data_IF_174683706348
#
_entry.id   IF_174683706348
#
_cell.length_a   1.000
_cell.length_b   1.000
_cell.length_c   1.000
_cell.angle_alpha   90.00
_cell.angle_beta   90.00
_cell.angle_gamma   90.00
#
_symmetry.space_group_name_H-M   'P 1'
#
loop_
_entity.id
_entity.type
_entity.pdbx_description
1 polymer ?
#
# COMPACT_ATOMS: atom_id res chain seq x y z
N UNK A 1 -16.04 -3.03 -12.53
CA UNK A 1 -15.85 -2.25 -11.15
C UNK A 1 -15.45 -1.34 -11.40
N UNK A 2 -15.41 -0.56 -10.09
CA UNK A 2 -14.80 0.97 -10.08
C UNK A 2 -13.34 1.04 -9.54
N UNK A 3 -12.28 0.78 -10.02
CA UNK A 3 -11.63 1.56 -9.53
C UNK A 3 -11.22 1.84 -8.24
N UNK A 4 -10.86 1.15 -6.78
CA UNK A 4 -11.01 1.69 -5.79
C UNK A 4 -9.86 2.28 -4.71
N UNK A 5 -9.97 3.39 -5.03
CA UNK A 5 -8.53 4.46 -4.72
C UNK A 5 -8.49 4.92 -3.22
N UNK A 6 -7.26 4.74 -2.59
CA UNK A 6 -6.67 4.59 -1.31
C UNK A 6 -7.41 6.70 -0.83
N UNK A 7 -7.92 6.58 0.47
CA UNK A 7 -8.60 7.83 0.44
C UNK A 7 -7.77 8.90 0.92
N UNK A 8 -6.34 8.45 1.20
CA UNK A 8 -5.04 9.69 1.58
C UNK A 8 -3.69 8.65 1.10
N UNK A 9 -2.56 10.07 0.57
CA UNK A 9 -1.53 9.89 0.62
C UNK A 9 -0.79 11.02 1.14
N UNK A 10 0.63 11.07 1.32
CA UNK A 10 1.28 12.04 1.65
C UNK A 10 1.65 12.72 0.57
N UNK A 11 1.88 14.44 0.32
CA UNK A 11 2.47 15.21 -0.84
C UNK A 11 3.09 14.47 -1.68
N UNK A 12 4.26 13.75 -1.20
CA UNK A 12 5.58 13.32 -1.78
C UNK A 12 5.06 11.82 -2.72
N UNK A 13 3.98 11.89 -2.95
CA UNK A 13 3.26 10.46 -3.30
C UNK A 13 2.05 11.66 -4.50
N UNK A 14 2.19 12.07 -4.19
CA UNK A 14 1.19 13.21 -5.07
C UNK A 14 1.13 12.61 -6.84
N UNK A 15 2.22 12.24 -6.93
CA UNK A 15 2.33 12.06 -8.71
C UNK A 15 2.21 10.63 -8.63
N UNK A 16 1.78 9.79 -7.89
CA UNK A 16 2.10 7.67 -7.42
C UNK A 16 0.74 7.98 -8.34
N UNK A 17 0.91 6.56 -9.01
CA UNK A 17 -0.22 5.48 -9.48
C UNK A 17 -0.62 4.72 -7.45
N UNK A 18 -1.89 4.86 -7.44
CA UNK A 18 -2.23 4.79 -5.93
C UNK A 18 -3.20 3.55 -6.38
N UNK A 19 -2.60 2.12 -5.85
CA UNK A 19 -3.09 1.27 -5.15
C UNK A 19 -3.46 0.77 -3.55
N UNK A 20 -4.84 0.32 -3.80
CA UNK A 20 -5.12 0.18 -2.23
C UNK A 20 -5.51 -1.31 -2.14
N UNK A 21 -4.25 -1.57 -1.46
CA UNK A 21 -4.81 -3.05 -1.11
C UNK A 21 -5.05 -3.68 0.44
N UNK A 22 -5.74 -2.61 0.97
CA UNK A 22 -6.45 -2.80 2.56
C UNK A 22 -7.00 -1.68 2.25
N UNK A 23 -8.60 -2.21 2.98
CA UNK A 23 -8.70 -0.79 3.34
C UNK A 23 -9.20 -0.65 4.79
N UNK A 24 -9.09 0.86 5.50
CA UNK A 24 -8.78 1.39 6.60
C UNK A 24 -7.56 0.97 7.45
N UNK A 25 -8.22 0.88 8.89
CA UNK A 25 -6.99 0.60 9.81
C UNK A 25 -7.36 -0.45 10.35
N UNK A 26 -6.08 -1.46 10.54
CA UNK A 26 -5.85 -3.17 11.38
C UNK A 26 -6.15 -2.61 12.79
N UNK A 27 -5.50 -1.17 13.21
CA UNK A 27 -5.52 -0.50 14.92
C UNK A 27 -6.52 0.39 15.22
N UNK A 28 -6.69 1.65 14.29
CA UNK A 28 -7.72 1.88 14.27
C UNK A 28 -7.81 2.78 15.86
N UNK A 29 -7.33 2.64 16.65
CA UNK A 29 -7.30 3.30 18.23
C UNK A 29 -6.32 5.10 18.57
N UNK A 30 -5.41 4.85 17.59
CA UNK A 30 -4.67 6.08 17.57
C UNK A 30 -5.86 7.40 18.28
N UNK A 31 -5.54 8.23 19.10
CA UNK A 31 -5.96 9.43 19.67
C UNK A 31 -5.83 10.81 18.83
N UNK A 32 -4.55 10.76 17.70
CA UNK A 32 -4.76 11.60 16.85
C UNK A 32 -5.36 11.48 15.69
N UNK A 33 -5.82 10.23 15.30
CA UNK A 33 -6.19 9.95 13.99
C UNK A 33 -7.39 9.67 13.69
N UNK A 34 -7.88 10.87 12.85
CA UNK A 34 -9.46 10.94 12.25
C UNK A 34 -9.54 10.18 10.98
N UNK A 35 -8.75 9.75 10.12
CA UNK A 35 -8.59 9.35 8.54
C UNK A 35 -9.16 7.89 8.62
N UNK A 36 -9.55 7.24 9.46
CA UNK A 36 -9.64 5.80 9.30
C UNK A 36 -11.66 5.43 10.34
N UNK A 37 -11.36 6.48 11.07
CA UNK A 37 -12.69 6.48 11.85
C UNK A 37 -14.09 6.29 11.05
N UNK A 38 -14.77 4.96 12.09
CA UNK A 38 -15.95 4.58 11.15
C UNK A 38 -15.67 3.60 10.22
N UNK A 39 -14.39 3.33 9.67
CA UNK A 39 -14.26 2.66 8.52
C UNK A 39 -14.09 1.07 9.19
N UNK A 40 -13.80 0.00 8.77
CA UNK A 40 -13.97 -1.56 9.12
C UNK A 40 -12.99 -1.53 8.41
N UNK A 41 -11.55 -2.47 9.11
CA UNK A 41 -10.59 -2.91 8.09
C UNK A 41 -10.88 -4.07 7.10
N UNK A 42 -10.61 -3.93 6.55
CA UNK A 42 -10.82 -5.00 5.13
C UNK A 42 -9.33 -5.47 4.71
N UNK A 43 -8.87 -6.88 4.39
CA UNK A 43 -8.10 -7.09 2.88
C UNK A 43 -8.69 -7.02 2.27
N UNK A 44 -8.58 -6.61 0.95
CA UNK A 44 -8.84 -7.07 -0.37
C UNK A 44 -8.70 -7.96 -1.33
N UNK A 45 -9.59 -8.19 -1.71
CA UNK A 45 -9.12 -10.08 -2.71
C UNK A 45 -7.56 -9.89 -3.89
N UNK A 46 -6.87 -10.13 -3.79
CA UNK A 46 -5.53 -10.05 -4.59
C UNK A 46 -6.40 -10.08 -6.33
N UNK A 47 -6.91 -10.52 -6.12
CA UNK A 47 -7.44 -10.46 -7.97
C UNK A 47 -8.15 -9.08 -8.34
N UNK A 48 -8.96 -8.38 -6.96
CA UNK A 48 -9.35 -6.83 -7.20
C UNK A 48 -8.28 -6.23 -7.05
N UNK A 49 -7.33 -5.76 -6.71
CA UNK A 49 -5.81 -5.31 -6.53
C UNK A 49 -5.42 -5.50 -7.57
N UNK A 50 -5.45 -6.60 -8.23
CA UNK A 50 -5.04 -7.21 -9.40
C UNK A 50 -5.40 -6.39 -10.59
N UNK A 51 -6.69 -6.25 -10.80
CA UNK A 51 -7.32 -5.50 -11.84
C UNK A 51 -7.34 -4.46 -11.82
N UNK A 52 -7.45 -3.62 -10.68
CA UNK A 52 -6.87 -1.92 -10.53
C UNK A 52 -5.63 -1.67 -11.01
N UNK A 53 -4.68 -2.29 -10.72
CA UNK A 53 -3.60 -2.45 -11.53
C UNK A 53 -3.60 -2.54 -12.86
N UNK A 54 -4.19 -3.46 -13.71
CA UNK A 54 -4.85 -3.54 -14.52
C UNK A 54 -5.25 -2.50 -15.80
N UNK A 55 -6.15 -1.38 -14.69
CA UNK A 55 -6.86 -0.62 -14.64
C UNK A 55 -6.07 0.46 -15.21
N UNK A 56 -4.55 1.00 -14.25
CA UNK A 56 -4.23 2.33 -13.86
C UNK A 56 -4.68 3.15 -14.97
N UNK A 57 -4.09 2.76 -16.26
CA UNK A 57 -4.21 4.19 -17.36
C UNK A 57 -5.43 4.44 -18.04
N UNK A 58 -6.01 3.57 -16.89
CA UNK A 58 -7.24 5.25 -17.65
C UNK A 58 -7.81 5.97 -16.76
N UNK A 59 -6.86 5.79 -15.56
CA UNK A 59 -7.53 6.59 -13.86
C UNK A 59 -5.73 7.67 -13.80
N UNK A 60 -4.68 7.16 -14.77
CA UNK A 60 -3.41 8.10 -14.26
C UNK A 60 -2.89 8.25 -15.76
N UNK A 61 -2.15 8.91 -15.75
CA UNK A 61 -0.86 9.75 -16.87
C UNK A 61 -0.06 8.69 -16.06
N UNK A 62 0.98 8.20 -17.21
CA UNK A 62 2.47 7.43 -17.35
C UNK A 62 2.87 8.43 -15.78
N UNK A 63 3.41 7.24 -14.83
CA UNK A 63 3.90 7.84 -13.67
C UNK A 63 5.37 6.61 -13.01
N UNK A 64 6.25 6.92 -12.99
CA UNK A 64 7.33 6.19 -12.74
C UNK A 64 7.37 5.82 -11.32
N UNK A 65 6.23 6.40 -9.99
CA UNK A 65 6.30 5.94 -9.04
C UNK A 65 4.97 5.06 -8.52
N UNK A 66 4.98 4.52 -7.91
CA UNK A 66 3.87 3.78 -7.00
C UNK A 66 3.61 3.84 -5.69
N UNK A 67 2.36 4.16 -4.79
CA UNK A 67 1.99 3.98 -3.77
C UNK A 67 0.71 2.95 -3.42
N UNK A 68 1.45 2.38 -2.78
CA UNK A 68 0.30 1.12 -1.76
C UNK A 68 -0.43 1.83 -0.47
N UNK A 69 -1.37 2.05 -0.31
CA UNK A 69 -1.71 3.22 0.32
C UNK A 69 -2.75 2.43 1.19
N UNK A 70 -3.64 3.26 2.12
CA UNK A 70 -4.27 3.07 3.65
C UNK A 70 -3.57 2.39 4.93
N UNK A 71 -3.82 1.89 5.99
CA UNK A 71 -3.04 1.79 7.29
C UNK A 71 -1.50 1.31 7.53
N UNK A 72 -1.61 -0.07 6.33
CA UNK A 72 -0.65 -0.95 6.87
C UNK A 72 -0.83 -1.65 5.66
N UNK A 73 -0.92 -1.94 4.42
CA UNK A 73 -1.02 -2.77 3.40
C UNK A 73 0.14 -3.78 3.27
N UNK A 74 0.94 -3.86 4.06
CA UNK A 74 2.39 -5.23 4.43
C UNK A 74 1.28 -6.14 5.41
N UNK A 75 0.36 -6.04 6.30
CA UNK A 75 -0.38 -7.64 6.32
C UNK A 75 -0.66 -7.89 5.46
N UNK A 76 -1.14 -7.41 4.41
CA UNK A 76 -1.88 -8.61 3.22
C UNK A 76 -0.80 -9.66 2.77
N UNK A 77 -1.29 -11.10 2.89
CA UNK A 77 -0.59 -12.22 2.56
C UNK A 77 0.31 -12.32 1.33
N UNK A 78 -1.19 -11.86 0.29
CA UNK A 78 -0.31 -11.39 -0.85
C UNK A 78 0.61 -10.30 -1.37
N UNK A 79 0.62 -9.26 -0.56
CA UNK A 79 1.68 -8.36 -1.05
C UNK A 79 2.67 -8.27 -1.94
N UNK A 80 3.27 -8.95 -1.98
CA UNK A 80 4.73 -9.64 -2.49
C UNK A 80 4.25 -9.97 -3.95
N UNK A 81 3.35 -10.83 -4.20
CA UNK A 81 3.06 -10.53 -5.94
C UNK A 81 1.88 -9.90 -5.91
N UNK A 82 1.22 -9.01 -5.34
CA UNK A 82 0.75 -7.74 -5.52
C UNK A 82 2.08 -6.56 -5.92
N UNK A 83 2.72 -6.63 -5.59
CA UNK A 83 4.10 -5.87 -5.92
C UNK A 83 4.76 -6.27 -7.46
N UNK A 84 5.43 -8.03 -7.40
CA UNK A 84 5.60 -8.26 -8.38
C UNK A 84 4.75 -7.42 -9.40
N UNK A 85 3.35 -7.99 -9.64
CA UNK A 85 2.23 -8.11 -10.75
C UNK A 85 2.57 -6.60 -11.59
N UNK A 86 2.63 -5.78 -9.96
CA UNK A 86 2.54 -4.18 -10.67
C UNK A 86 3.83 -3.79 -11.22
N UNK A 87 5.23 -4.22 -10.54
CA UNK A 87 6.47 -4.31 -11.45
C UNK A 87 6.29 -4.39 -13.03
N UNK A 88 5.49 -5.98 -12.96
CA UNK A 88 5.14 -6.56 -14.44
C UNK A 88 4.51 -6.01 -15.37
N UNK A 89 3.14 -5.59 -14.84
CA UNK A 89 2.31 -4.22 -15.47
C UNK A 89 2.80 -3.31 -15.29
N UNK A 90 3.43 -2.81 -15.14
CA UNK A 90 3.54 -0.86 -15.00
C UNK A 90 5.63 -0.84 -15.02
N UNK A 91 5.95 -1.22 -16.35
CA UNK A 91 8.14 -1.19 -16.52
C UNK A 91 8.03 -0.02 -16.38
N UNK A 92 7.63 1.20 -16.31
CA UNK A 92 7.93 2.47 -15.98
C UNK A 92 7.86 2.63 -14.36
N UNK A 93 7.46 1.88 -13.43
CA UNK A 93 7.49 2.16 -12.12
C UNK A 93 9.21 1.91 -11.54
N UNK A 94 9.49 2.65 -11.20
CA UNK A 94 10.86 2.67 -10.39
C UNK A 94 11.08 2.74 -9.28
N UNK A 95 10.25 3.24 -8.55
CA UNK A 95 10.05 2.96 -7.10
C UNK A 95 8.40 2.69 -6.23
N UNK A 96 8.42 1.68 -5.84
CA UNK A 96 7.10 1.24 -4.97
C UNK A 96 7.55 1.44 -3.58
N UNK A 97 6.51 2.69 -3.38
CA UNK A 97 6.02 3.08 -1.45
C UNK A 97 4.89 2.04 -1.13
N UNK A 98 4.79 1.79 -0.14
CA UNK A 98 4.13 1.75 0.86
C UNK A 98 3.50 2.27 2.38
N UNK A 99 2.62 2.31 3.08
CA UNK A 99 2.25 2.71 4.19
C UNK A 99 2.56 1.61 5.40
N UNK A 100 4.06 1.97 6.13
CA UNK A 100 3.67 0.87 7.20
C UNK A 100 3.29 1.56 8.72
N UNK A 101 3.41 0.05 9.45
CA UNK A 101 3.26 0.42 11.00
C UNK A 101 4.62 -0.05 11.24
N UNK A 102 5.10 0.55 12.49
CA UNK A 102 6.18 0.45 12.89
C UNK A 102 6.15 -0.96 13.95
N UNK A 103 5.46 -1.34 14.37
CA UNK A 103 4.77 -2.21 14.99
C UNK A 103 4.86 -3.70 14.07
N UNK A 104 3.97 -3.69 12.65
CA UNK A 104 4.53 -3.73 11.72
C UNK A 104 5.74 -4.91 11.36
N UNK A 105 6.46 -3.51 11.09
CA UNK A 105 7.72 -3.77 10.43
C UNK A 105 8.61 -4.59 11.06
N UNK A 106 8.61 -3.93 13.30
CA UNK A 106 9.61 -4.38 14.15
C UNK A 106 9.64 -6.01 14.72
N UNK A 107 8.23 -6.79 14.08
CA UNK A 107 7.78 -7.93 14.04
C UNK A 107 7.63 -8.73 12.90
N UNK A 108 8.18 -8.05 11.54
CA UNK A 108 8.50 -9.19 10.71
C UNK A 108 9.98 -9.57 10.67
N UNK A 109 9.83 -11.31 9.93
CA UNK A 109 11.27 -11.65 9.90
C UNK A 109 11.99 -10.79 8.56
N UNK A 110 13.29 -11.17 8.99
CA UNK A 110 14.41 -10.44 8.30
C UNK A 110 14.40 -10.98 6.69
N UNK A 111 13.65 -12.36 6.29
CA UNK A 111 13.00 -12.53 5.45
C UNK A 111 11.97 -12.39 4.75
N UNK A 112 11.16 -11.99 5.08
CA UNK A 112 10.01 -11.62 4.87
C UNK A 112 9.97 -10.14 4.45
N UNK A 113 10.90 -9.22 4.88
CA UNK A 113 11.54 -7.99 4.63
C UNK A 113 12.87 -8.15 2.99
N UNK A 114 13.27 -8.91 3.08
CA UNK A 114 14.17 -9.78 1.89
C UNK A 114 12.83 -9.29 0.80
N UNK A 115 12.21 -10.27 1.06
CA UNK A 115 11.00 -11.42 0.23
C UNK A 115 10.30 -9.83 -0.97
N UNK A 116 10.09 -8.89 0.21
CA UNK A 116 9.47 -7.36 -0.05
C UNK A 116 10.21 -6.41 -1.25
N UNK A 117 11.48 -6.55 -0.71
CA UNK A 117 12.78 -5.99 -1.42
C UNK A 117 13.03 -6.40 -2.58
N UNK A 118 12.69 -7.95 -2.52
CA UNK A 118 13.28 -8.75 -3.75
C UNK A 118 11.99 -8.46 -5.04
N UNK A 119 10.62 -8.40 -4.62
CA UNK A 119 9.43 -7.91 -5.21
C UNK A 119 9.45 -6.43 -5.57
N UNK A 120 10.22 -6.17 -5.23
CA UNK A 120 10.12 -4.18 -5.30
C UNK A 120 9.79 -3.49 -5.20
N UNK A 121 9.35 -3.69 -3.67
CA UNK A 121 8.91 -2.46 -3.00
C UNK A 121 10.05 -2.23 -1.73
N UNK A 122 10.40 -0.44 -2.60
CA UNK A 122 11.77 -0.53 -2.78
C UNK A 122 11.68 0.90 -1.49
N UNK A 123 10.41 1.51 -0.77
CA UNK A 123 10.27 2.51 0.40
C UNK A 123 9.08 2.30 0.87
N UNK A 124 9.11 2.62 2.59
CA UNK A 124 8.08 2.61 3.51
C UNK A 124 8.06 3.93 3.93
N UNK A 125 6.64 4.49 3.90
CA UNK A 125 6.42 5.65 4.50
C UNK A 125 5.79 5.15 6.16
N UNK A 126 6.72 5.29 7.00
CA UNK A 126 6.30 4.91 8.49
C UNK A 126 5.48 5.52 9.64
N UNK A 127 4.25 5.85 9.62
CA UNK A 127 4.33 6.45 11.30
C UNK A 127 4.82 6.06 12.49
N UNK A 128 5.49 7.25 13.24
CA UNK A 128 6.01 6.89 14.65
C UNK A 128 4.70 7.52 15.74
N UNK A 129 3.66 6.54 15.54
CA UNK A 129 2.57 6.91 16.67
C UNK A 129 2.76 6.48 17.91
N UNK A 130 2.93 7.63 19.09
CA UNK A 130 3.41 7.16 20.13
C UNK A 130 2.32 6.60 20.85
N UNK A 131 2.19 5.48 22.05
CA UNK A 131 1.32 4.79 23.04
C UNK A 131 0.13 5.90 23.41
N UNK A 132 -1.08 5.69 23.07
CA UNK A 132 -1.92 6.49 24.14
C UNK A 132 -2.36 4.94 24.99
#
# INVERSE_FOLDING_TARGET
>A
MTYDFPPFRPPSEAGSYLIRAVRGCNWNRCAFCAMYKGMKFELRKKEDVLRDIDSIPKYFPPSRTAFIGDSNPLIHPDIAEIVRYLREKRKEVERVTAYARIKTIAKMPESRLEELKEAGLTRLHMGLEKRG
#
